data_IF_563806226443
#
_entry.id   IF_563806226443
#
_cell.length_a   1.000
_cell.length_b   1.000
_cell.length_c   1.000
_cell.angle_alpha   90.00
_cell.angle_beta   90.00
_cell.angle_gamma   90.00
#
_symmetry.space_group_name_H-M   'P 1'
#
loop_
_entity.id
_entity.type
_entity.pdbx_description
1 polymer ?
#
# COMPACT_ATOMS: atom_id res chain seq x y z
N UNK A 1 -8.30 38.48 49.56
CA UNK A 1 -9.51 37.92 48.81
C UNK A 1 -9.30 38.46 47.28
N UNK A 2 -8.59 39.88 46.87
CA UNK A 2 -7.98 40.14 45.55
C UNK A 2 -7.23 39.22 44.72
N UNK A 3 -6.15 38.66 45.32
CA UNK A 3 -5.34 37.49 44.49
C UNK A 3 -6.09 36.36 44.11
N UNK A 4 -6.81 35.86 44.40
CA UNK A 4 -7.64 34.62 43.98
C UNK A 4 -8.33 34.50 42.67
N UNK A 5 -9.01 36.48 42.34
CA UNK A 5 -9.82 36.46 40.84
C UNK A 5 -8.73 37.22 40.13
N UNK A 6 -7.54 37.23 40.36
CA UNK A 6 -6.60 37.86 39.04
C UNK A 6 -5.71 36.13 39.08
N UNK A 7 -5.31 35.42 39.50
CA UNK A 7 -5.26 34.04 38.85
C UNK A 7 -6.31 33.68 37.98
N UNK A 8 -7.72 33.36 38.60
CA UNK A 8 -8.79 33.21 37.53
C UNK A 8 -8.68 34.13 36.67
N UNK A 9 -8.45 35.28 36.45
CA UNK A 9 -8.53 36.04 34.82
C UNK A 9 -7.62 35.51 34.11
N UNK A 10 -6.19 35.12 34.46
CA UNK A 10 -5.25 34.89 34.00
C UNK A 10 -5.58 33.45 33.55
N UNK A 11 -5.93 32.49 34.12
CA UNK A 11 -6.16 31.23 33.53
C UNK A 11 -7.09 31.37 32.45
N UNK A 12 -8.41 31.94 32.73
CA UNK A 12 -9.61 32.17 31.63
C UNK A 12 -9.01 32.57 30.35
N UNK A 13 -7.80 33.63 30.62
CA UNK A 13 -7.66 34.15 29.31
C UNK A 13 -6.56 33.50 28.83
N UNK A 14 -5.94 32.70 28.85
CA UNK A 14 -4.92 31.82 28.91
C UNK A 14 -5.53 30.55 27.95
N UNK A 15 -6.32 30.17 28.29
CA UNK A 15 -7.63 28.65 28.32
C UNK A 15 -8.96 29.36 26.59
N UNK A 16 -8.98 30.70 26.20
CA UNK A 16 -9.68 31.56 25.81
C UNK A 16 -8.38 31.44 24.20
N UNK A 17 -7.03 32.15 24.86
CA UNK A 17 -5.70 31.97 23.27
C UNK A 17 -5.85 30.50 23.07
N UNK A 18 -5.69 29.39 23.89
CA UNK A 18 -5.41 28.12 23.18
C UNK A 18 -6.07 28.00 22.70
N UNK A 19 -7.69 27.84 22.91
CA UNK A 19 -8.58 27.32 22.00
C UNK A 19 -8.83 28.04 20.49
N UNK A 20 -8.35 29.55 20.82
CA UNK A 20 -8.17 30.04 19.74
C UNK A 20 -6.93 29.68 18.51
N UNK A 21 -6.04 29.76 19.17
CA UNK A 21 -4.68 28.85 18.81
C UNK A 21 -5.23 27.82 17.93
N UNK A 22 -6.06 26.75 18.33
CA UNK A 22 -6.04 25.24 17.97
C UNK A 22 -7.12 25.30 17.06
N UNK A 23 -8.29 26.43 17.00
CA UNK A 23 -9.55 26.57 16.19
C UNK A 23 -8.25 27.59 15.12
N UNK A 24 -7.78 28.29 14.70
CA UNK A 24 -6.84 28.67 13.85
C UNK A 24 -5.49 27.71 13.19
N UNK A 25 -4.87 26.90 13.89
CA UNK A 25 -4.11 26.07 13.41
C UNK A 25 -5.07 24.53 12.47
N UNK A 26 -6.32 24.30 13.03
CA UNK A 26 -7.40 23.41 12.45
C UNK A 26 -7.71 24.27 11.02
N UNK A 27 -8.00 25.38 10.98
CA UNK A 27 -8.42 26.42 10.08
C UNK A 27 -7.19 26.61 9.12
N UNK A 28 -6.26 26.52 9.33
CA UNK A 28 -4.83 26.16 8.34
C UNK A 28 -4.63 24.64 7.65
N UNK A 29 -5.10 24.00 8.63
CA UNK A 29 -4.74 22.60 8.19
C UNK A 29 -5.73 22.28 7.32
N UNK A 30 -6.94 22.70 7.36
CA UNK A 30 -8.10 22.47 6.33
C UNK A 30 -7.99 23.48 4.97
N UNK A 31 -7.13 24.32 5.22
CA UNK A 31 -6.70 25.67 3.84
C UNK A 31 -5.79 24.44 3.15
N UNK A 32 -4.69 24.38 3.77
CA UNK A 32 -4.01 23.64 3.12
C UNK A 32 -4.45 21.96 2.25
N UNK A 33 -5.15 21.46 3.14
CA UNK A 33 -5.47 20.07 2.22
C UNK A 33 -6.57 20.72 0.96
N UNK A 34 -7.44 22.02 1.25
CA UNK A 34 -7.78 22.29 0.23
C UNK A 34 -7.13 22.72 -1.12
N UNK A 35 -6.23 23.51 -0.91
CA UNK A 35 -5.14 23.60 -2.01
C UNK A 35 -4.66 22.62 -2.61
N UNK A 36 -4.55 21.93 -1.54
CA UNK A 36 -3.43 20.34 -2.43
C UNK A 36 -4.39 19.81 -3.22
N UNK A 37 -5.49 19.67 -2.67
CA UNK A 37 -6.46 18.81 -3.33
C UNK A 37 -6.86 19.34 -4.83
N UNK A 38 -7.02 20.76 -5.03
CA UNK A 38 -7.03 21.99 -6.30
C UNK A 38 -6.03 21.42 -6.90
N UNK A 39 -4.60 21.75 -6.23
CA UNK A 39 -3.51 21.20 -7.09
C UNK A 39 -3.47 20.02 -7.60
N UNK A 40 -4.02 18.92 -6.80
CA UNK A 40 -3.75 17.72 -7.48
C UNK A 40 -4.91 17.25 -8.85
N UNK A 41 -6.00 18.31 -8.52
CA UNK A 41 -7.33 18.31 -9.29
C UNK A 41 -6.86 18.63 -11.10
N UNK A 42 -5.86 19.88 -11.24
CA UNK A 42 -5.19 20.73 -11.99
C UNK A 42 -4.42 20.16 -12.66
N UNK A 43 -3.98 18.69 -12.04
CA UNK A 43 -2.99 18.22 -12.45
C UNK A 43 -3.55 17.10 -13.03
N UNK A 44 -4.30 16.38 -12.62
CA UNK A 44 -5.51 15.19 -13.02
C UNK A 44 -6.02 15.88 -14.62
N UNK A 45 -6.41 17.01 -14.61
CA UNK A 45 -6.58 17.43 -15.91
C UNK A 45 -5.81 17.72 -16.73
N UNK A 46 -4.70 17.91 -16.73
CA UNK A 46 -3.57 17.85 -17.47
C UNK A 46 -2.98 17.13 -17.93
N UNK A 47 -2.97 15.66 -17.02
CA UNK A 47 -2.84 14.06 -17.80
C UNK A 47 -3.97 13.71 -18.58
N UNK A 48 -5.48 14.46 -18.37
CA UNK A 48 -7.05 14.00 -18.78
C UNK A 48 -6.11 14.28 -20.37
N UNK A 49 -6.00 15.85 -20.22
CA UNK A 49 -5.64 16.30 -21.83
C UNK A 49 -4.44 15.89 -22.89
N UNK A 50 -3.95 14.60 -22.59
CA UNK A 50 -2.70 13.57 -23.14
C UNK A 50 -3.39 11.94 -23.17
N UNK A 51 -4.65 11.63 -23.55
CA UNK A 51 -5.23 10.63 -23.83
C UNK A 51 -4.80 10.38 -25.51
N UNK A 52 -3.75 10.26 -26.14
CA UNK A 52 -3.35 9.28 -27.00
C UNK A 52 -4.91 7.71 -26.76
N UNK A 53 -5.79 8.18 -27.64
CA UNK A 53 -6.77 6.68 -27.94
C UNK A 53 -5.71 5.67 -28.43
N UNK A 54 -5.69 4.52 -27.79
CA UNK A 54 -5.15 3.27 -28.47
C UNK A 54 -6.86 2.44 -27.90
N UNK A 55 -8.06 3.14 -28.84
CA UNK A 55 -9.22 2.43 -28.80
C UNK A 55 -8.91 1.05 -29.97
N UNK A 56 -8.16 -0.28 -29.59
CA UNK A 56 -8.15 -0.72 -30.21
C UNK A 56 -9.85 -1.64 -30.94
N UNK A 57 -10.01 -2.10 -31.56
CA UNK A 57 -11.26 -2.72 -32.43
C UNK A 57 -10.94 -4.30 -32.11
N UNK A 58 -11.79 -4.88 -31.05
CA UNK A 58 -12.09 -5.95 -30.60
C UNK A 58 -13.64 -5.31 -29.52
N UNK A 59 -14.62 -5.56 -29.91
CA UNK A 59 -15.78 -5.28 -29.31
C UNK A 59 -16.24 -6.23 -27.94
N UNK A 60 -14.76 -6.37 -27.26
CA UNK A 60 -14.89 -6.45 -25.63
C UNK A 60 -15.20 -5.69 -24.70
N UNK A 61 -16.15 -5.60 -24.18
CA UNK A 61 -16.85 -4.81 -22.89
C UNK A 61 -15.03 -4.58 -21.74
N UNK A 62 -14.81 -3.84 -21.82
CA UNK A 62 -13.65 -3.34 -20.75
C UNK A 62 -14.35 -3.55 -19.53
N UNK A 63 -14.02 -4.67 -18.79
CA UNK A 63 -14.58 -4.82 -17.17
C UNK A 63 -13.69 -3.61 -16.32
N UNK A 64 -12.73 -3.69 -16.37
CA UNK A 64 -11.80 -2.75 -15.43
C UNK A 64 -10.77 -1.65 -15.96
N UNK A 65 -10.25 -0.81 -15.52
CA UNK A 65 -9.72 0.04 -15.99
C UNK A 65 -7.45 -0.78 -15.27
N UNK A 66 -7.51 -1.67 -14.71
CA UNK A 66 -6.52 -2.43 -14.16
C UNK A 66 -7.02 -3.74 -13.50
N UNK A 67 -6.98 -4.73 -13.96
CA UNK A 67 -6.72 -6.63 -13.32
C UNK A 67 -5.39 -6.42 -12.20
N UNK A 68 -5.73 -6.80 -11.07
CA UNK A 68 -4.15 -6.75 -10.43
C UNK A 68 -4.71 -8.28 -9.84
N UNK A 69 -3.50 -9.02 -10.00
CA UNK A 69 -3.41 -10.36 -9.88
C UNK A 69 -2.44 -10.77 -8.79
N UNK A 70 -3.55 -11.43 -7.67
CA UNK A 70 -3.05 -11.45 -6.29
C UNK A 70 -3.67 -10.32 -5.20
N UNK A 71 -4.21 -10.33 -3.97
CA UNK A 71 -4.67 -9.37 -2.84
C UNK A 71 -3.68 -9.80 -1.74
N UNK A 72 -2.01 -9.82 -2.08
CA UNK A 72 -1.12 -9.72 -0.85
C UNK A 72 -1.20 -8.23 -0.57
N UNK A 73 0.36 -8.18 0.05
CA UNK A 73 0.77 -6.11 0.62
C UNK A 73 1.10 -6.03 -0.65
N UNK A 74 1.93 -5.71 -1.48
CA UNK A 74 1.55 -5.13 -2.78
C UNK A 74 0.54 -4.94 -3.84
N UNK A 75 -0.81 -5.95 -3.78
CA UNK A 75 -1.62 -6.22 -4.72
C UNK A 75 -2.72 -5.22 -4.14
N UNK A 76 -2.93 -5.70 -2.26
CA UNK A 76 -4.13 -4.53 -1.85
C UNK A 76 -3.75 -3.35 -1.87
N UNK A 77 -2.54 -2.53 -0.96
CA UNK A 77 -1.86 -1.49 -1.43
C UNK A 77 -1.76 -0.82 -2.52
N UNK A 78 -1.97 -1.35 -3.91
CA UNK A 78 -1.56 -1.13 -5.12
C UNK A 78 -3.58 -0.48 -5.34
N UNK A 79 -4.07 -1.66 -5.22
CA UNK A 79 -5.54 -1.71 -5.64
C UNK A 79 -6.42 -0.60 -4.74
N UNK A 80 -6.33 -0.14 -3.47
CA UNK A 80 -6.42 1.33 -2.40
C UNK A 80 -5.74 2.49 -3.20
N UNK A 81 -4.63 2.30 -4.03
CA UNK A 81 -3.70 3.17 -4.63
C UNK A 81 -4.94 4.13 -5.36
N UNK A 82 -4.86 3.09 -6.71
CA UNK A 82 -5.34 2.88 -7.71
C UNK A 82 -7.33 3.56 -7.51
N UNK A 83 -7.70 2.83 -6.80
CA UNK A 83 -8.81 3.17 -6.35
C UNK A 83 -9.20 4.47 -5.97
N UNK A 84 -8.50 4.96 -5.30
CA UNK A 84 -8.07 6.32 -4.53
C UNK A 84 -8.50 7.44 -5.72
N UNK A 85 -7.21 6.96 -6.81
CA UNK A 85 -7.13 7.77 -7.87
C UNK A 85 -8.38 8.00 -8.73
N UNK A 86 -9.54 6.98 -8.31
CA UNK A 86 -10.81 7.11 -9.34
C UNK A 86 -10.98 5.78 -10.37
N UNK A 87 -9.74 4.66 -10.67
CA UNK A 87 -9.62 3.91 -11.56
C UNK A 87 -10.56 2.84 -11.16
N UNK A 88 -11.12 2.02 -11.86
CA UNK A 88 -11.85 0.54 -11.59
C UNK A 88 -11.07 -0.40 -11.78
N UNK A 89 -10.74 -0.66 -10.70
CA UNK A 89 -9.60 -2.01 -10.50
C UNK A 89 -10.80 -3.04 -10.08
N UNK A 90 -9.89 -4.19 -10.91
CA UNK A 90 -10.33 -5.44 -10.62
C UNK A 90 -9.35 -6.78 -10.12
N UNK A 91 -9.78 -7.03 -8.52
CA UNK A 91 -8.27 -7.55 -7.91
C UNK A 91 -8.89 -8.85 -7.69
N UNK A 92 -7.88 -9.88 -8.16
CA UNK A 92 -8.24 -11.43 -8.26
C UNK A 92 -7.30 -12.15 -7.73
N UNK A 93 -8.13 -12.52 -6.27
CA UNK A 93 -7.06 -13.83 -5.02
C UNK A 93 -7.32 -14.84 -4.89
N UNK A 94 -6.64 -15.51 -5.02
CA UNK A 94 -7.46 -17.24 -4.95
C UNK A 94 -7.47 -17.45 -3.93
N UNK A 95 -6.67 -16.89 -2.30
CA UNK A 95 -7.79 -16.95 -1.50
C UNK A 95 -8.02 -16.12 -0.71
N UNK A 96 -8.72 -15.27 -0.13
CA UNK A 96 -9.48 -13.83 0.71
C UNK A 96 -9.93 -14.42 1.92
N UNK A 97 -9.58 -15.57 2.44
CA UNK A 97 -9.29 -15.97 4.05
C UNK A 97 -8.06 -15.70 4.75
N UNK A 98 -8.11 -15.82 5.97
CA UNK A 98 -6.83 -15.17 6.64
C UNK A 98 -4.76 -16.24 6.47
N UNK A 99 -4.60 -15.23 5.45
CA UNK A 99 -3.00 -16.42 5.27
C UNK A 99 -2.36 -16.38 6.90
N UNK A 100 -2.40 -17.29 7.07
CA UNK A 100 -1.54 -18.11 8.04
C UNK A 100 -0.02 -18.39 7.59
N UNK A 101 0.95 -17.79 7.87
CA UNK A 101 2.20 -17.87 7.12
C UNK A 101 3.05 -16.73 8.05
N UNK A 102 4.50 -17.24 8.20
CA UNK A 102 5.20 -16.93 9.47
C UNK A 102 6.15 -15.95 8.71
N UNK A 103 5.94 -15.32 7.91
CA UNK A 103 6.79 -14.39 6.80
C UNK A 103 5.84 -12.96 6.62
N UNK A 104 6.93 -12.11 6.73
CA UNK A 104 6.67 -10.86 6.65
C UNK A 104 6.03 -10.15 7.72
N UNK A 105 5.84 -10.64 8.88
CA UNK A 105 5.73 -10.20 10.24
C UNK A 105 6.23 -8.80 10.35
N UNK A 106 7.80 -8.58 10.11
CA UNK A 106 7.96 -7.07 10.93
C UNK A 106 7.75 -6.35 9.14
N UNK A 107 7.03 -5.09 9.76
CA UNK A 107 7.47 -3.76 9.01
C UNK A 107 8.59 -2.75 9.35
N UNK A 108 9.63 -2.57 8.34
CA UNK A 108 10.22 -1.71 8.94
C UNK A 108 9.84 -0.35 8.67
N UNK A 109 10.49 0.95 9.50
CA UNK A 109 10.26 2.41 9.44
C UNK A 109 9.83 3.11 7.87
N UNK A 110 10.89 2.35 7.44
CA UNK A 110 10.91 3.00 5.88
C UNK A 110 9.26 2.34 5.40
N UNK A 111 8.90 1.58 5.69
CA UNK A 111 7.72 0.57 5.34
C UNK A 111 6.29 0.78 5.85
N UNK A 112 6.87 1.90 7.02
CA UNK A 112 5.59 2.18 7.98
C UNK A 112 5.08 3.59 7.04
N UNK A 113 6.54 4.41 7.08
CA UNK A 113 6.00 5.49 6.26
C UNK A 113 5.56 5.51 4.88
N UNK A 114 5.63 4.59 4.58
CA UNK A 114 5.49 4.24 2.64
C UNK A 114 3.80 3.88 3.05
N UNK A 115 2.96 3.02 4.03
CA UNK A 115 2.10 3.40 4.52
C UNK A 115 1.16 4.40 4.95
N UNK A 116 1.91 5.35 5.70
CA UNK A 116 1.06 6.57 5.76
C UNK A 116 0.96 7.63 4.75
N UNK A 117 2.28 7.69 3.68
CA UNK A 117 1.97 8.33 2.40
C UNK A 117 0.93 7.89 1.59
N UNK A 118 0.34 6.46 1.78
CA UNK A 118 -0.56 6.21 1.14
C UNK A 118 -1.74 6.19 1.46
N UNK A 119 -2.14 6.60 2.60
CA UNK A 119 -3.09 6.74 3.52
C UNK A 119 -3.64 5.26 4.23
N UNK A 120 -2.64 4.38 4.34
CA UNK A 120 -2.86 2.71 4.88
C UNK A 120 -2.48 2.45 6.49
N UNK A 121 -2.06 3.35 7.21
CA UNK A 121 -1.46 3.86 8.87
C UNK A 121 -2.13 2.87 9.18
N UNK A 122 -3.15 2.99 9.51
CA UNK A 122 -4.48 2.41 10.51
C UNK A 122 -4.69 0.80 10.06
N UNK A 123 -3.92 0.25 8.89
CA UNK A 123 -4.03 -1.24 8.64
C UNK A 123 -3.18 -2.24 9.33
N UNK A 124 -2.53 -1.70 10.56
CA UNK A 124 -1.26 -1.96 11.86
C UNK A 124 -2.39 -1.73 12.89
N UNK A 125 -3.13 -1.02 12.98
CA UNK A 125 -3.79 -0.68 14.07
C UNK A 125 -4.69 -2.28 14.34
N UNK A 126 -5.37 -2.02 15.68
CA UNK A 126 -6.54 -3.29 16.50
C UNK A 126 -6.23 -4.50 15.45
N UNK A 127 -4.62 -4.92 15.32
CA UNK A 127 -4.23 -6.17 15.15
C UNK A 127 -3.16 -6.73 15.89
N UNK A 128 -2.80 -6.35 16.83
CA UNK A 128 -2.12 -6.27 18.17
C UNK A 128 -0.77 -6.17 17.37
N UNK A 129 -0.13 -5.16 16.95
CA UNK A 129 1.20 -4.95 16.39
C UNK A 129 1.91 -4.20 17.21
N UNK A 130 2.75 -4.46 17.52
CA UNK A 130 4.06 -3.90 18.03
C UNK A 130 4.83 -3.67 17.53
N UNK A 131 5.13 -2.06 18.39
CA UNK A 131 6.48 -1.23 18.30
C UNK A 131 8.03 -1.68 18.12
N UNK A 132 8.66 -1.61 17.02
CA UNK A 132 9.88 -2.17 17.12
C UNK A 132 10.97 -0.69 16.92
N UNK A 133 11.95 -0.86 17.96
CA UNK A 133 12.51 0.70 17.99
C UNK A 133 14.26 0.49 17.32
N UNK A 134 14.24 -1.00 17.02
CA UNK A 134 15.63 -1.70 16.17
C UNK A 134 15.52 -3.01 17.05
N UNK A 135 17.35 -3.61 16.79
CA UNK A 135 17.18 -4.95 17.00
C UNK A 135 18.36 -5.06 18.29
N UNK A 136 17.95 -6.51 19.15
CA UNK A 136 19.21 -6.78 19.88
C UNK A 136 20.34 -7.61 18.74
N UNK A 137 21.49 -7.62 19.32
CA UNK A 137 22.10 -8.67 18.60
C UNK A 137 22.51 -9.67 19.72
N UNK A 138 23.00 -10.88 19.48
CA UNK A 138 23.71 -11.44 20.21
C UNK A 138 24.83 -12.89 19.56
N UNK A 139 26.18 -12.83 19.71
CA UNK A 139 26.54 -13.58 19.13
C UNK A 139 27.78 -13.63 20.21
N UNK A 140 28.58 -15.30 20.50
CA UNK A 140 29.33 -16.00 21.04
C UNK A 140 29.50 -15.19 22.60
N UNK A 141 28.20 -14.95 23.55
CA UNK A 141 28.21 -14.24 24.50
C UNK A 141 28.12 -12.71 24.96
N UNK A 142 28.80 -12.64 23.83
CA UNK A 142 28.08 -10.77 23.36
C UNK A 142 27.40 -10.22 22.83
N UNK A 143 26.79 -9.25 23.48
CA UNK A 143 25.06 -8.50 22.80
C UNK A 143 25.52 -7.15 22.48
N UNK A 144 24.70 -6.77 21.52
CA UNK A 144 24.64 -4.75 21.54
C UNK A 144 23.39 -4.77 20.96
N UNK A 145 22.72 -3.53 21.24
CA UNK A 145 21.63 -3.24 20.82
C UNK A 145 21.61 -2.12 19.51
N UNK A 146 20.96 -2.37 18.40
CA UNK A 146 20.25 -1.28 17.21
C UNK A 146 19.60 -0.77 17.01
N UNK A 147 19.14 0.65 17.55
CA UNK A 147 18.62 1.30 17.45
C UNK A 147 18.31 1.79 16.05
N UNK A 148 17.11 2.23 15.22
CA UNK A 148 16.47 2.98 14.22
C UNK A 148 17.14 4.04 14.27
N UNK A 149 17.28 4.81 13.54
CA UNK A 149 17.84 6.39 13.49
C UNK A 149 16.66 7.12 13.26
N UNK A 150 15.67 7.43 14.26
CA UNK A 150 14.41 8.13 14.21
C UNK A 150 14.45 9.51 14.38
N UNK A 151 15.65 9.77 14.65
CA UNK A 151 15.62 11.18 14.99
C UNK A 151 15.28 12.49 14.14
N UNK A 152 15.16 12.02 13.18
CA UNK A 152 14.64 13.24 12.21
C UNK A 152 13.44 12.88 11.71
N UNK A 153 13.14 11.99 12.23
CA UNK A 153 11.42 11.72 11.69
C UNK A 153 10.09 11.48 12.89
N UNK A 154 8.70 12.05 12.03
CA UNK A 154 8.28 12.17 13.15
C UNK A 154 7.74 11.10 14.70
N UNK A 155 7.64 11.41 15.72
CA UNK A 155 6.99 10.30 16.82
C UNK A 155 7.34 9.08 16.98
N UNK A 156 6.29 8.87 15.85
CA UNK A 156 5.88 7.35 15.39
C UNK A 156 6.05 6.25 14.50
N UNK A 157 7.56 6.80 14.09
CA UNK A 157 7.97 6.19 12.71
C UNK A 157 8.75 5.07 12.94
N UNK A 158 8.52 4.42 13.96
CA UNK A 158 9.56 2.96 14.36
C UNK A 158 8.80 1.64 13.57
N UNK A 159 9.43 0.57 13.58
CA UNK A 159 8.74 -0.38 12.61
C UNK A 159 7.42 -1.11 13.57
N UNK A 160 7.05 -2.03 12.95
CA UNK A 160 5.90 -2.64 13.28
C UNK A 160 5.88 -4.03 13.14
N UNK A 161 5.57 -4.86 14.02
CA UNK A 161 5.67 -6.51 13.99
C UNK A 161 3.87 -6.71 14.28
N UNK A 162 3.49 -7.77 13.77
CA UNK A 162 2.45 -8.48 13.12
C UNK A 162 1.90 -9.76 13.03
N UNK A 163 1.22 -10.04 13.53
CA UNK A 163 0.20 -11.11 12.30
C UNK A 163 0.30 -10.99 11.17
N UNK A 164 1.09 -11.36 10.10
CA UNK A 164 0.92 -11.26 9.22
C UNK A 164 -0.79 -11.14 7.93
N UNK A 165 -0.90 -12.15 8.63
CA UNK A 165 -2.77 -12.81 8.38
C UNK A 165 -3.87 -11.66 8.10
N UNK A 166 -3.46 -10.72 10.04
CA UNK A 166 -4.06 -9.69 10.31
C UNK A 166 -3.95 -8.63 9.24
N UNK A 167 -2.95 -8.22 9.37
CA UNK A 167 -2.44 -7.38 8.54
C UNK A 167 -2.62 -7.22 7.11
N UNK A 168 -2.63 -8.60 6.41
CA UNK A 168 -3.82 -8.57 4.85
C UNK A 168 -4.39 -8.63 4.74
N UNK A 169 -5.31 -8.60 5.52
CA UNK A 169 -7.09 -8.48 5.47
C UNK A 169 -7.47 -7.23 5.86
N UNK A 170 -6.60 -6.93 7.19
CA UNK A 170 -7.26 -5.08 7.34
C UNK A 170 -7.10 -4.24 5.83
N UNK A 171 -6.10 -4.40 5.09
CA UNK A 171 -5.04 -4.00 3.66
C UNK A 171 -6.24 -4.70 2.52
N UNK A 172 -6.71 -5.80 2.32
CA UNK A 172 -8.11 -5.75 2.09
C UNK A 172 -9.12 -4.98 2.14
N UNK A 173 -9.83 -5.05 3.24
CA UNK A 173 -10.96 -4.53 3.63
C UNK A 173 -10.90 -3.34 2.90
N UNK A 174 -9.44 -2.29 3.56
CA UNK A 174 -9.33 -0.84 3.20
C UNK A 174 -9.51 -0.48 1.70
N UNK A 175 -8.83 -1.44 0.74
CA UNK A 175 -9.09 -1.30 -0.51
C UNK A 175 -10.66 -1.58 -1.02
N UNK A 176 -10.98 -2.72 -0.79
CA UNK A 176 -12.67 -2.98 -1.29
C UNK A 176 -13.78 -2.68 -0.43
N UNK A 177 -13.76 -1.13 0.35
CA UNK A 177 -14.22 0.05 0.93
C UNK A 177 -14.37 0.99 -0.13
N UNK A 178 -13.37 1.13 -1.14
CA UNK A 178 -14.02 1.59 -2.16
C UNK A 178 -14.69 1.44 -3.00
N UNK A 179 -15.44 2.25 -3.39
CA UNK A 179 -16.65 1.67 -4.57
C UNK A 179 -16.25 1.01 -6.15
N UNK A 180 -15.04 1.66 -6.42
CA UNK A 180 -14.11 1.45 -7.73
C UNK A 180 -13.83 0.24 -7.98
N UNK A 181 -13.05 -0.68 -6.33
CA UNK A 181 -12.65 -1.50 -6.12
C UNK A 181 -13.56 -2.99 -6.22
N UNK A 182 -13.38 -3.74 -7.17
CA UNK A 182 -13.77 -5.13 -7.28
C UNK A 182 -12.90 -6.36 -6.78
N UNK A 183 -12.84 -6.31 -5.38
CA UNK A 183 -12.06 -7.37 -4.27
C UNK A 183 -13.08 -9.09 -5.34
N UNK A 184 -12.49 -10.21 -5.80
CA UNK A 184 -12.90 -11.45 -5.83
C UNK A 184 -12.07 -12.42 -6.21
N UNK A 185 -12.38 -13.56 -5.44
CA UNK A 185 -12.06 -15.00 -4.93
C UNK A 185 -11.77 -15.58 -6.42
N UNK A 186 -10.74 -16.31 -6.65
CA UNK A 186 -10.30 -16.41 -7.81
C UNK A 186 -8.88 -16.95 -7.79
N UNK A 187 -8.38 -17.69 -8.80
CA UNK A 187 -7.47 -18.53 -9.48
C UNK A 187 -7.31 -17.96 -10.55
N UNK A 188 -5.90 -17.02 -10.98
CA UNK A 188 -5.77 -16.62 -12.44
C UNK A 188 -5.23 -17.95 -12.77
N UNK A 189 -5.67 -18.37 -14.41
CA UNK A 189 -4.66 -19.32 -14.69
C UNK A 189 -3.73 -18.95 -15.99
N UNK A 190 -4.50 -18.31 -16.45
CA UNK A 190 -3.75 -17.89 -17.36
C UNK A 190 -3.53 -16.47 -18.06
N UNK A 191 -2.25 -15.45 -18.60
CA UNK A 191 -2.51 -14.29 -19.23
C UNK A 191 -3.08 -14.35 -20.93
N UNK A 192 -4.50 -13.16 -20.82
CA UNK A 192 -4.70 -13.20 -22.01
C UNK A 192 -3.90 -12.26 -23.36
N UNK A 193 -2.78 -12.95 -24.00
CA UNK A 193 -2.02 -12.05 -25.07
C UNK A 193 -2.93 -12.13 -26.69
N UNK A 194 -3.05 -10.82 -27.34
CA UNK A 194 -3.18 -11.07 -28.86
C UNK A 194 -2.27 -10.18 -29.04
N UNK A 195 -1.65 -10.40 -29.56
CA UNK A 195 -0.52 -10.13 -30.61
C UNK A 195 0.61 -9.21 -29.86
N UNK A 196 1.16 -10.07 -29.26
CA UNK A 196 2.50 -9.82 -28.10
C UNK A 196 1.73 -8.60 -26.69
N UNK A 197 0.48 -8.20 -26.65
CA UNK A 197 -0.32 -7.04 -26.11
C UNK A 197 -0.90 -8.28 -24.91
N UNK A 198 -0.58 -7.83 -23.70
CA UNK A 198 -1.86 -8.59 -22.80
C UNK A 198 -2.70 -7.56 -22.77
N UNK A 199 -3.94 -8.54 -22.87
CA UNK A 199 -5.44 -7.92 -22.72
C UNK A 199 -6.11 -8.01 -21.73
N UNK A 200 -5.71 -8.65 -20.65
CA UNK A 200 -6.69 -9.70 -19.69
C UNK A 200 -6.47 -10.85 -19.41
N UNK A 201 -6.81 -11.48 -17.84
CA UNK A 201 -6.33 -12.98 -17.61
C UNK A 201 -7.98 -13.74 -17.81
N UNK A 202 -7.34 -15.01 -17.46
CA UNK A 202 -8.41 -15.91 -17.23
C UNK A 202 -8.31 -16.81 -16.00
N UNK A 203 -8.98 -16.61 -15.40
CA UNK A 203 -9.00 -17.31 -13.73
C UNK A 203 -10.22 -18.38 -13.64
N UNK A 204 -10.53 -18.85 -12.87
CA UNK A 204 -11.09 -19.92 -12.01
C UNK A 204 -12.02 -19.41 -10.89
N UNK A 205 -13.67 -19.46 -11.01
CA UNK A 205 -13.66 -18.77 -9.57
C UNK A 205 -13.62 -19.98 -8.44
N UNK A 206 -14.58 -19.23 -7.27
CA UNK A 206 -14.29 -20.15 -6.08
C UNK A 206 -15.30 -22.01 -6.67
N UNK A 207 -16.31 -21.15 -6.79
CA UNK A 207 -17.17 -22.38 -7.46
C UNK A 207 -16.69 -23.48 -8.82
N UNK A 208 -15.68 -22.96 -9.48
CA UNK A 208 -14.88 -23.28 -10.63
C UNK A 208 -14.87 -23.32 -11.76
N UNK A 209 -15.86 -22.25 -11.95
CA UNK A 209 -16.32 -21.88 -13.41
C UNK A 209 -15.04 -21.18 -13.85
N UNK A 210 -14.81 -21.25 -15.36
CA UNK A 210 -13.64 -20.19 -15.91
C UNK A 210 -14.58 -19.14 -16.51
N UNK A 211 -13.34 -17.96 -15.79
CA UNK A 211 -14.23 -16.86 -16.84
C UNK A 211 -13.12 -16.10 -17.21
N UNK A 212 -13.34 -15.06 -17.47
CA UNK A 212 -12.22 -13.77 -18.51
C UNK A 212 -12.37 -12.36 -17.93
N UNK A 213 -11.63 -11.76 -17.75
CA UNK A 213 -11.45 -10.27 -17.06
C UNK A 213 -10.45 -9.51 -18.09
N UNK A 214 -11.25 -8.39 -18.94
CA UNK A 214 -10.42 -7.16 -19.82
C UNK A 214 -10.07 -6.39 -19.26
N UNK A 215 -8.83 -5.73 -19.48
CA UNK A 215 -8.21 -4.56 -19.36
C UNK A 215 -7.15 -3.73 -19.79
N UNK A 216 -6.85 -2.30 -20.24
CA UNK A 216 -5.73 -2.29 -20.38
C UNK A 216 -4.45 -2.40 -20.03
N UNK A 217 -4.67 -2.41 -18.59
CA UNK A 217 -3.39 -2.82 -17.72
C UNK A 217 -3.60 -3.84 -16.93
N UNK A 218 -2.91 -5.04 -16.82
CA UNK A 218 -2.68 -6.48 -16.07
C UNK A 218 -1.39 -6.20 -15.11
N UNK A 219 -1.48 -6.11 -13.85
CA UNK A 219 -0.15 -6.10 -12.85
C UNK A 219 -0.82 -7.42 -11.59
N UNK A 220 0.56 -7.99 -12.07
CA UNK A 220 0.77 -9.47 -11.50
C UNK A 220 1.66 -9.45 -10.12
N UNK A 221 0.99 -9.83 -8.92
CA UNK A 221 1.00 -9.36 -7.77
C UNK A 221 1.21 -10.64 -7.14
N UNK A 222 0.92 -12.13 -7.26
CA UNK A 222 0.70 -13.13 -7.36
C UNK A 222 2.28 -14.03 -6.22
N UNK A 223 3.14 -13.08 -5.83
CA UNK A 223 3.69 -13.37 -4.91
C UNK A 223 5.02 -14.38 -5.04
N UNK A 224 6.07 -14.79 -4.57
CA UNK A 224 7.24 -15.57 -4.79
C UNK A 224 7.05 -17.18 -5.33
N UNK A 225 6.03 -17.17 -5.10
CA UNK A 225 5.16 -19.26 -6.02
C UNK A 225 4.30 -18.57 -7.36
N UNK A 226 4.54 -17.52 -8.16
CA UNK A 226 4.20 -17.04 -9.19
C UNK A 226 3.96 -18.03 -10.16
N UNK A 227 2.71 -18.42 -10.73
CA UNK A 227 2.66 -19.52 -11.58
C UNK A 227 2.86 -18.62 -13.12
N UNK A 228 2.64 -17.43 -13.08
CA UNK A 228 2.68 -16.37 -14.16
C UNK A 228 3.93 -16.33 -14.38
N UNK A 229 4.96 -16.04 -13.58
CA UNK A 229 6.28 -15.55 -13.85
C UNK A 229 6.96 -15.97 -15.03
N UNK A 230 6.63 -17.25 -15.36
CA UNK A 230 7.56 -17.74 -16.33
C UNK A 230 7.16 -17.10 -17.77
N UNK A 231 6.07 -17.19 -18.03
CA UNK A 231 5.29 -16.48 -18.94
C UNK A 231 5.80 -14.56 -19.39
N UNK A 232 6.29 -14.01 -18.48
CA UNK A 232 6.99 -12.76 -18.40
C UNK A 232 8.17 -12.45 -18.39
N UNK A 233 8.38 -13.33 -17.84
CA UNK A 233 10.04 -12.92 -17.94
C UNK A 233 10.82 -14.84 -18.05
N UNK A 234 12.24 -14.66 -18.87
CA UNK A 234 13.23 -15.60 -18.57
C UNK A 234 14.05 -15.39 -17.61
N UNK A 235 13.94 -16.55 -16.79
CA UNK A 235 14.20 -16.49 -15.37
C UNK A 235 15.84 -16.51 -15.41
N UNK A 236 16.86 -16.24 -15.45
CA UNK A 236 18.21 -16.23 -14.99
C UNK A 236 18.55 -15.94 -13.42
N UNK A 237 17.70 -16.54 -12.31
CA UNK A 237 18.31 -16.64 -11.39
C UNK A 237 17.77 -17.54 -10.47
N UNK A 238 18.89 -18.52 -9.84
CA UNK A 238 18.23 -19.60 -9.27
C UNK A 238 18.20 -18.89 -7.98
N UNK A 239 16.58 -19.48 -7.74
CA UNK A 239 15.97 -18.51 -6.15
C UNK A 239 16.76 -19.73 -5.22
N UNK A 240 17.86 -19.11 -4.61
CA UNK A 240 18.01 -19.56 -3.05
C UNK A 240 16.98 -18.40 -2.43
N UNK A 241 15.76 -19.24 -1.33
CA UNK A 241 15.02 -18.69 -0.54
C UNK A 241 16.43 -18.17 0.33
N UNK A 242 16.22 -16.85 0.19
CA UNK A 242 16.59 -15.51 1.10
C UNK A 242 15.59 -14.57 0.85
N UNK A 243 15.02 -14.70 2.36
CA UNK A 243 14.17 -14.03 2.50
C UNK A 243 13.63 -12.47 2.13
N UNK A 244 14.11 -11.82 0.39
CA UNK A 244 13.75 -10.71 0.29
C UNK A 244 12.26 -10.72 -0.81
N UNK A 245 11.16 -10.26 -0.62
CA UNK A 245 10.24 -9.67 -1.53
C UNK A 245 10.31 -8.65 -1.81
N UNK A 246 11.32 -8.35 -2.97
CA UNK A 246 11.95 -7.72 -3.95
C UNK A 246 10.26 -7.46 -4.93
N UNK A 247 9.41 -5.98 -4.57
CA UNK A 247 8.41 -6.19 -5.47
C UNK A 247 8.94 -4.78 -6.49
N UNK A 248 9.90 -4.73 -7.32
CA UNK A 248 10.27 -4.25 -8.15
C UNK A 248 9.13 -3.87 -9.40
N UNK A 249 8.14 -2.94 -9.84
CA UNK A 249 7.19 -2.39 -10.80
C UNK A 249 8.08 -1.24 -10.86
N UNK A 250 8.85 -0.80 -11.66
CA UNK A 250 8.79 0.34 -12.69
C UNK A 250 8.29 0.53 -13.41
N UNK A 251 6.62 1.38 -12.95
CA UNK A 251 6.10 1.90 -14.19
C UNK A 251 6.34 3.42 -14.19
N UNK A 252 7.13 4.01 -15.35
CA UNK A 252 6.89 5.58 -15.76
C UNK A 252 6.11 6.25 -14.44
N UNK A 253 5.81 7.18 -13.63
CA UNK A 253 5.08 7.98 -12.94
C UNK A 253 4.85 6.82 -11.70
N UNK A 254 4.37 5.84 -11.38
CA UNK A 254 4.31 5.23 -10.33
C UNK A 254 5.23 4.38 -9.64
N UNK A 255 5.72 5.14 -8.73
CA UNK A 255 6.43 4.17 -7.64
C UNK A 255 5.70 2.93 -6.83
N UNK A 256 5.86 1.80 -7.93
CA UNK A 256 4.73 0.78 -6.76
C UNK A 256 6.31 0.55 -5.94
N UNK A 257 6.38 0.86 -4.89
CA UNK A 257 6.64 -0.49 -3.55
C UNK A 257 7.69 -1.21 -3.48
N UNK A 258 8.64 -0.52 -3.69
CA UNK A 258 10.04 -1.70 -3.06
C UNK A 258 10.41 -1.42 -1.97
N UNK A 259 9.04 -2.70 -1.01
CA UNK A 259 8.66 -2.75 0.14
C UNK A 259 9.12 -4.18 0.23
N UNK A 260 9.91 -4.87 0.83
CA UNK A 260 10.15 -6.09 1.54
C UNK A 260 11.61 -6.19 1.38
N UNK A 261 12.61 -5.86 2.34
CA UNK A 261 14.15 -6.02 2.35
C UNK A 261 15.11 -5.69 1.22
N UNK A 262 15.18 -4.45 1.92
CA UNK A 262 17.37 -4.66 1.37
C UNK A 262 17.81 -3.44 2.36
N UNK A 263 17.88 -4.39 3.65
CA UNK A 263 19.07 -3.73 4.36
C UNK A 263 20.79 -4.33 3.53
N UNK A 264 21.37 -3.66 2.03
CA UNK A 264 22.33 -3.79 2.11
C UNK A 264 23.21 -2.77 2.59
N UNK A 265 23.67 -3.56 4.35
CA UNK A 265 24.81 -3.09 5.01
C UNK A 265 25.99 -2.81 3.70
N UNK A 266 26.35 -1.95 3.23
CA UNK A 266 28.01 -2.19 2.63
C UNK A 266 29.06 -1.09 4.43
N UNK A 267 29.27 -2.66 4.39
CA UNK A 267 30.43 -2.63 5.59
C UNK A 267 31.84 -2.25 4.88
N UNK A 268 32.38 -0.87 4.69
CA UNK A 268 33.85 -1.05 4.23
C UNK A 268 34.15 -0.05 5.21
#
# INVERSE_FOLDING_TARGET
>A
MTEQSVLAWILASALGLFTLFVYVAARRKDSNRRALLEARRESVKNIATTSGECISSCGSYIDADVIIVGAGVAGAALAHTLGKDGRRVHVIERDLTEPDRIVGELLQPGGYLKLIELGLEDCVEEIDAQQVFGYALFKDGKHTRLSYPLEKFQSDVSGRSFHNGRFIQRMREKAALLPNVRLEQGTVTSLLEVKGTIKGVQYKTKTGEVLTAFAPLTIVCDGCFSNLRRSLCYPKVRLLILLHIIISIIIKGIVILTLFASMTMDVH
#
